data_IF_984745235822
#
_entry.id   IF_984745235822
#
_cell.length_a   1.000
_cell.length_b   1.000
_cell.length_c   1.000
_cell.angle_alpha   90.00
_cell.angle_beta   90.00
_cell.angle_gamma   90.00
#
_symmetry.space_group_name_H-M   'P 1'
#
loop_
_entity.id
_entity.type
_entity.pdbx_description
1 polymer ?
#
# COMPACT_ATOMS: atom_id res chain seq x y z
N UNK A 1 -5.53 14.87 39.60
CA UNK A 1 -5.22 14.21 39.38
C UNK A 1 -6.14 12.60 39.32
N UNK A 2 -6.70 12.92 37.70
CA UNK A 2 -7.96 11.99 37.63
C UNK A 2 -7.32 10.58 36.84
N UNK A 3 -7.77 9.04 37.71
CA UNK A 3 -7.65 8.52 37.15
C UNK A 3 -7.86 7.77 35.49
N UNK A 4 -6.70 7.18 34.52
CA UNK A 4 -6.89 6.89 33.55
C UNK A 4 -7.16 5.90 32.72
N UNK A 5 -8.78 5.47 32.21
CA UNK A 5 -8.94 4.46 32.32
C UNK A 5 -8.59 4.34 30.90
N UNK A 6 -7.22 3.56 30.99
CA UNK A 6 -7.16 3.06 29.09
C UNK A 6 -7.14 1.16 28.79
N UNK A 7 -7.69 0.94 28.63
CA UNK A 7 -7.51 -0.83 28.47
C UNK A 7 -6.96 -1.45 27.01
N UNK A 8 -5.64 -2.21 26.60
CA UNK A 8 -5.08 -2.60 25.38
C UNK A 8 -5.35 -3.92 25.07
N UNK A 9 -6.29 -4.35 24.49
CA UNK A 9 -6.73 -5.77 23.75
C UNK A 9 -5.92 -6.01 23.25
N UNK A 10 -5.06 -7.45 23.21
CA UNK A 10 -4.65 -8.11 21.68
C UNK A 10 -5.80 -8.95 21.60
N UNK A 11 -5.91 -8.80 20.31
CA UNK A 11 -6.68 -9.82 19.38
C UNK A 11 -5.51 -10.74 18.52
N UNK A 12 -4.64 -10.47 17.99
CA UNK A 12 -3.74 -11.49 16.84
C UNK A 12 -2.51 -10.49 16.96
N UNK A 13 -1.80 -11.36 16.50
CA UNK A 13 -0.30 -10.64 16.24
C UNK A 13 -0.50 -9.55 15.17
N UNK A 14 0.40 -8.41 15.44
CA UNK A 14 -0.53 -7.13 14.69
C UNK A 14 -1.46 -6.45 14.87
N UNK A 15 -2.60 -6.55 15.58
CA UNK A 15 -4.08 -6.11 15.99
C UNK A 15 -3.92 -6.07 17.47
N UNK A 16 -4.07 -4.89 17.87
CA UNK A 16 -4.26 -4.01 19.19
C UNK A 16 -5.55 -3.76 19.09
N UNK A 17 -6.65 -3.74 20.05
CA UNK A 17 -7.57 -2.85 20.16
C UNK A 17 -7.49 -1.58 21.46
N UNK A 18 -7.31 -0.27 21.38
CA UNK A 18 -7.04 0.54 22.61
C UNK A 18 -8.19 1.01 22.64
N UNK A 19 -9.06 1.24 23.76
CA UNK A 19 -9.62 1.42 24.48
C UNK A 19 -9.73 2.77 25.46
N UNK A 20 -10.18 3.94 25.36
CA UNK A 20 -10.03 5.23 26.46
C UNK A 20 -11.68 5.64 25.91
N UNK A 21 -10.90 6.78 27.28
CA UNK A 21 -12.27 7.61 27.91
C UNK A 21 -12.93 8.66 26.42
N UNK A 22 -12.23 9.01 25.48
CA UNK A 22 -12.20 9.73 24.56
C UNK A 22 -12.26 9.47 23.06
N UNK A 23 -12.74 8.02 23.02
CA UNK A 23 -13.09 6.77 21.73
C UNK A 23 -12.62 5.83 21.57
N UNK A 24 -12.55 5.01 20.68
CA UNK A 24 -12.23 3.56 20.32
C UNK A 24 -11.30 3.96 19.13
N UNK A 25 -9.52 3.55 18.67
CA UNK A 25 -8.70 3.75 17.82
C UNK A 25 -8.46 2.79 17.23
N UNK A 26 -8.96 2.45 15.60
CA UNK A 26 -8.11 1.27 14.95
C UNK A 26 -6.85 1.38 14.81
N UNK A 27 -6.07 0.49 15.06
CA UNK A 27 -4.34 -0.02 14.26
C UNK A 27 -4.44 -0.86 14.21
N UNK A 28 -4.16 -0.19 12.60
CA UNK A 28 -3.87 -1.54 11.32
C UNK A 28 -2.22 -1.31 10.89
N UNK A 29 -1.50 -2.19 10.56
CA UNK A 29 -0.18 -2.46 9.99
C UNK A 29 0.57 -3.78 11.33
N UNK A 30 1.87 -4.46 10.74
CA UNK A 30 2.16 -5.28 10.88
C UNK A 30 3.62 -4.83 12.57
N UNK A 31 4.00 -5.69 12.93
CA UNK A 31 5.27 -5.51 14.00
C UNK A 31 5.57 -4.46 13.39
N UNK A 32 5.61 -3.11 13.73
CA UNK A 32 6.71 -1.80 13.50
C UNK A 32 6.22 -1.06 12.39
N UNK A 33 4.92 -1.05 11.79
CA UNK A 33 4.48 -0.21 11.08
C UNK A 33 3.03 -0.16 11.71
N UNK A 34 2.55 0.78 12.44
CA UNK A 34 0.76 0.85 12.90
C UNK A 34 0.56 2.13 12.85
N UNK A 35 -0.54 2.15 11.84
CA UNK A 35 -1.55 3.10 11.28
C UNK A 35 -2.88 3.53 12.36
N UNK A 36 -2.73 4.56 13.00
CA UNK A 36 -3.55 5.09 13.92
C UNK A 36 -5.09 5.85 13.52
N UNK A 37 -6.09 5.10 13.30
CA UNK A 37 -7.46 5.69 13.41
C UNK A 37 -7.93 6.54 14.47
N UNK A 38 -8.78 7.45 14.46
CA UNK A 38 -9.11 7.90 15.84
C UNK A 38 -9.67 9.03 15.59
N UNK A 39 -11.04 9.80 16.40
CA UNK A 39 -11.22 11.23 16.10
C UNK A 39 -10.80 12.61 16.42
N UNK A 40 -9.04 12.23 16.50
CA UNK A 40 -8.35 13.05 17.05
C UNK A 40 -7.04 12.89 15.89
N UNK A 41 -7.34 12.87 14.83
CA UNK A 41 -6.41 12.68 13.46
C UNK A 41 -5.83 11.37 12.95
N UNK A 42 -5.40 11.31 12.15
CA UNK A 42 -4.74 10.12 12.11
C UNK A 42 -3.00 9.99 12.18
N UNK A 43 -2.44 9.11 12.99
CA UNK A 43 -1.01 8.78 13.11
C UNK A 43 -0.54 7.52 12.63
N UNK A 44 0.45 8.00 11.76
CA UNK A 44 1.32 6.69 11.58
C UNK A 44 2.48 6.41 12.55
N UNK A 45 2.68 5.48 12.91
CA UNK A 45 3.91 4.76 13.91
C UNK A 45 4.53 4.02 13.11
N UNK A 46 6.07 4.16 13.06
CA UNK A 46 6.76 2.90 12.65
C UNK A 46 8.15 2.96 13.57
N UNK A 47 8.23 1.58 14.19
CA UNK A 47 8.77 1.73 15.57
C UNK A 47 9.50 -0.07 15.30
N UNK A 48 10.54 0.23 15.83
CA UNK A 48 11.34 -1.21 15.49
C UNK A 48 11.54 -2.09 16.64
N UNK A 49 10.71 -2.99 16.46
CA UNK A 49 10.51 -4.51 17.19
C UNK A 49 11.65 -4.77 18.07
N UNK A 50 11.12 -4.76 19.39
CA UNK A 50 11.90 -5.07 20.41
C UNK A 50 13.04 -4.35 21.46
N UNK A 51 12.98 -2.68 20.36
CA UNK A 51 13.84 -1.56 21.14
C UNK A 51 13.29 -0.43 21.96
N UNK A 52 11.96 -0.91 21.67
CA UNK A 52 11.07 0.14 22.75
C UNK A 52 10.98 1.45 22.31
N UNK A 53 11.64 1.97 21.00
CA UNK A 53 11.90 3.24 20.08
C UNK A 53 10.82 2.99 18.77
N UNK A 54 9.72 4.21 18.68
CA UNK A 54 8.61 4.50 17.84
C UNK A 54 8.80 5.93 17.31
N UNK A 55 8.88 6.08 16.08
CA UNK A 55 8.72 7.25 15.37
C UNK A 55 6.81 7.52 15.03
N UNK A 56 6.29 8.55 15.46
CA UNK A 56 4.94 8.55 14.94
C UNK A 56 4.91 10.01 14.46
N UNK A 57 4.58 9.83 13.13
CA UNK A 57 4.22 10.92 12.62
C UNK A 57 2.46 11.07 12.47
N UNK A 58 2.36 12.88 12.53
CA UNK A 58 0.85 12.73 12.51
C UNK A 58 0.47 12.86 10.83
N UNK A 59 -0.03 12.25 10.18
CA UNK A 59 -0.47 12.20 8.70
C UNK A 59 -1.36 13.11 8.56
N UNK A 60 -2.72 13.56 9.63
CA UNK A 60 -3.59 14.26 9.63
C UNK A 60 -3.91 15.27 10.60
N UNK A 61 -4.33 16.49 10.69
CA UNK A 61 -4.98 17.17 12.17
C UNK A 61 -5.94 17.99 11.44
N UNK A 62 -6.84 17.52 11.88
CA UNK A 62 -8.74 18.61 11.54
C UNK A 62 -7.89 20.02 11.76
N UNK A 63 -7.96 20.66 10.73
CA UNK A 63 -6.88 22.20 10.30
C UNK A 63 -8.42 23.07 12.02
N UNK A 64 -7.27 23.61 12.32
CA UNK A 64 -7.87 25.12 13.45
C UNK A 64 -8.25 26.04 12.41
N UNK A 65 -9.64 25.74 12.38
CA UNK A 65 -10.08 27.22 11.33
C UNK A 65 -10.40 28.54 12.38
N UNK A 66 -9.54 29.27 11.61
CA UNK A 66 -9.79 30.87 11.95
C UNK A 66 -10.94 31.51 11.72
N UNK A 67 -11.12 32.10 13.06
CA UNK A 67 -12.83 32.44 13.51
C UNK A 67 -13.60 33.43 12.44
N UNK A 68 -14.00 33.22 11.98
CA UNK A 68 -15.09 34.23 11.17
C UNK A 68 -16.81 33.58 11.91
N UNK A 69 -17.46 34.70 12.26
CA UNK A 69 -19.25 34.92 12.15
C UNK A 69 -19.80 33.20 13.08
N UNK A 70 -20.38 33.68 13.91
CA UNK A 70 -21.35 32.79 14.98
C UNK A 70 -21.92 32.28 14.17
N UNK A 71 -22.25 30.92 14.18
CA UNK A 71 -23.09 30.21 13.50
C UNK A 71 -23.17 28.71 14.54
N UNK A 72 -24.45 28.40 15.38
CA UNK A 72 -24.32 28.04 16.50
C UNK A 72 -23.65 26.50 16.36
N UNK A 73 -23.02 26.28 17.38
CA UNK A 73 -22.34 25.11 17.61
C UNK A 73 -23.27 23.74 17.64
N UNK A 74 -22.95 22.89 16.70
CA UNK A 74 -23.39 21.54 16.73
C UNK A 74 -22.64 20.74 17.43
N UNK A 75 -23.17 19.84 17.65
CA UNK A 75 -22.19 19.00 18.71
C UNK A 75 -21.41 17.76 17.86
N UNK A 76 -20.64 16.87 18.24
CA UNK A 76 -19.53 16.44 17.57
C UNK A 76 -20.16 14.53 16.85
N UNK A 77 -21.58 14.76 18.00
CA UNK A 77 -22.30 13.73 17.39
C UNK A 77 -22.86 13.72 15.99
N UNK A 78 -22.71 14.97 15.42
CA UNK A 78 -23.61 15.68 14.08
C UNK A 78 -22.91 16.02 12.89
N UNK A 79 -21.72 15.39 12.89
CA UNK A 79 -20.55 15.35 11.62
C UNK A 79 -20.87 14.37 11.12
N UNK A 80 -22.22 13.69 10.96
CA UNK A 80 -22.63 12.64 9.78
C UNK A 80 -24.07 12.49 10.30
N UNK A 81 -24.64 13.65 10.65
CA UNK A 81 -26.33 13.64 11.01
C UNK A 81 -27.30 14.23 9.76
N UNK A 82 -27.77 12.99 8.66
CA UNK A 82 -29.21 13.58 8.26
C UNK A 82 -30.04 14.83 8.15
N UNK A 83 -29.29 15.81 8.22
CA UNK A 83 -30.02 16.67 8.30
C UNK A 83 -29.85 17.28 6.54
N UNK A 84 -28.68 16.79 5.77
CA UNK A 84 -29.00 17.11 4.31
C UNK A 84 -29.28 15.99 3.32
N UNK A 85 -29.71 15.11 4.33
CA UNK A 85 -30.24 13.66 3.07
C UNK A 85 -31.71 13.76 3.15
N UNK A 86 -32.50 14.93 4.11
CA UNK A 86 -33.97 14.78 4.16
C UNK A 86 -34.19 15.43 2.25
N UNK A 87 -34.37 14.34 1.88
CA UNK A 87 -36.21 14.25 1.24
C UNK A 87 -35.80 15.24 -0.64
N UNK A 88 -35.08 13.96 -1.35
CA UNK A 88 -36.55 13.55 -2.43
C UNK A 88 -35.90 12.75 -3.17
N UNK A 89 -36.15 10.74 -2.96
CA UNK A 89 -35.62 9.87 -3.52
C UNK A 89 -34.31 9.25 -4.18
N UNK A 90 -33.79 9.18 -2.83
CA UNK A 90 -32.39 8.08 -2.85
C UNK A 90 -32.84 6.66 -3.19
N UNK A 91 -32.21 6.50 -4.56
CA UNK A 91 -32.13 5.14 -4.87
C UNK A 91 -31.74 3.95 -3.61
N UNK A 92 -32.46 2.89 -3.29
CA UNK A 92 -32.18 1.82 -2.05
C UNK A 92 -30.97 1.31 -2.21
N UNK A 93 -29.89 1.14 -3.49
CA UNK A 93 -28.96 0.94 -3.71
C UNK A 93 -27.98 1.89 -3.10
N UNK A 94 -28.16 3.51 -3.09
CA UNK A 94 -27.64 4.13 -2.59
C UNK A 94 -27.46 4.56 -1.32
N UNK A 95 -28.62 4.09 -0.46
CA UNK A 95 -28.47 3.43 1.35
C UNK A 95 -27.65 2.81 1.79
N UNK A 96 -27.86 1.80 0.68
CA UNK A 96 -26.82 0.35 1.13
C UNK A 96 -25.93 0.89 0.86
N UNK A 97 -25.12 2.07 -0.58
CA UNK A 97 -23.53 2.33 0.15
C UNK A 97 -23.12 2.70 1.03
N UNK A 98 -24.16 3.95 1.57
CA UNK A 98 -23.88 5.31 2.64
C UNK A 98 -24.01 4.37 4.38
N UNK A 99 -24.71 3.25 4.25
CA UNK A 99 -25.02 2.51 5.20
C UNK A 99 -23.43 1.35 5.52
N UNK A 100 -22.71 0.94 4.70
CA UNK A 100 -21.50 0.02 4.65
C UNK A 100 -20.58 0.99 4.99
N UNK A 101 -20.89 2.31 4.28
CA UNK A 101 -19.83 3.21 4.89
C UNK A 101 -19.42 3.77 6.06
N UNK A 102 -20.35 4.08 6.56
CA UNK A 102 -20.61 4.07 8.32
C UNK A 102 -20.22 3.19 8.78
N UNK A 103 -20.77 1.45 8.55
CA UNK A 103 -20.75 0.68 9.28
C UNK A 103 -18.65 -0.07 9.71
N UNK A 104 -17.95 0.73 8.06
CA UNK A 104 -16.90 0.59 8.25
C UNK A 104 -16.59 1.19 9.45
N UNK A 105 -16.72 2.45 8.73
CA UNK A 105 -16.33 4.12 9.77
C UNK A 105 -16.32 3.38 11.07
N UNK A 106 -17.26 2.40 11.34
CA UNK A 106 -17.31 2.05 13.03
C UNK A 106 -16.57 0.91 13.49
N UNK A 107 -15.58 0.30 12.68
CA UNK A 107 -15.04 -1.05 12.73
C UNK A 107 -16.01 -2.19 12.62
N UNK A 108 -17.14 -2.13 11.79
CA UNK A 108 -18.15 -3.18 11.53
C UNK A 108 -17.70 -3.65 10.05
N UNK A 109 -16.55 -4.50 9.78
CA UNK A 109 -16.20 -4.68 8.45
C UNK A 109 -17.65 -5.62 8.00
N UNK A 110 -18.26 -6.80 9.29
CA UNK A 110 -19.13 -7.92 8.35
C UNK A 110 -20.53 -7.11 8.10
N UNK A 111 -20.69 -5.87 8.52
CA UNK A 111 -22.28 -5.25 7.87
C UNK A 111 -21.65 -4.57 6.81
N UNK A 112 -20.65 -3.90 6.85
CA UNK A 112 -20.08 -3.25 5.88
C UNK A 112 -20.20 -3.92 4.51
N UNK A 113 -19.77 -4.93 4.56
CA UNK A 113 -19.12 -6.27 3.52
C UNK A 113 -21.16 -6.20 2.95
N UNK A 114 -21.98 -6.51 3.78
CA UNK A 114 -23.05 -6.72 3.55
C UNK A 114 -24.19 -6.07 2.71
N UNK A 115 -23.72 -4.41 3.54
CA UNK A 115 -24.10 -3.47 2.83
C UNK A 115 -24.04 -3.14 0.90
N UNK A 116 -22.68 -3.50 0.98
CA UNK A 116 -21.77 -2.88 0.12
C UNK A 116 -21.90 -4.18 -1.19
N UNK A 117 -21.69 -5.22 -0.65
CA UNK A 117 -22.96 -6.48 -1.33
C UNK A 117 -24.16 -6.33 -2.07
N UNK A 118 -24.57 -5.69 -1.23
CA UNK A 118 -26.58 -5.71 -1.47
C UNK A 118 -26.67 -4.45 -2.79
N UNK A 119 -25.53 -3.25 -2.40
CA UNK A 119 -25.42 -2.35 -3.19
C UNK A 119 -24.44 -2.70 -4.60
N UNK A 120 -23.76 -3.81 -4.74
CA UNK A 120 -22.72 -4.24 -5.41
C UNK A 120 -23.62 -4.02 -7.22
N UNK A 121 -24.80 -3.10 -7.73
CA UNK A 121 -25.26 -3.39 -8.84
C UNK A 121 -24.38 -1.76 -9.40
N UNK A 122 -24.08 -1.36 -8.45
CA UNK A 122 -23.32 0.33 -8.90
C UNK A 122 -21.29 -0.24 -8.25
N UNK A 123 -20.21 0.34 -9.12
CA UNK A 123 -18.76 0.14 -8.98
C UNK A 123 -18.84 0.48 -7.78
N UNK A 124 -18.53 1.15 -7.23
CA UNK A 124 -18.30 2.34 -5.99
C UNK A 124 -18.59 0.91 -4.55
N UNK A 125 -20.09 0.37 -4.82
CA UNK A 125 -19.84 -0.70 -3.52
C UNK A 125 -19.40 -1.87 -3.84
N UNK A 126 -19.10 -2.41 -5.15
CA UNK A 126 -18.34 -3.23 -5.63
C UNK A 126 -16.75 -3.24 -5.32
N UNK A 127 -16.16 -1.90 -5.57
CA UNK A 127 -15.03 -1.37 -5.17
C UNK A 127 -14.92 -1.77 -3.92
N UNK A 128 -15.62 -1.35 -2.67
CA UNK A 128 -15.39 -2.02 -1.38
C UNK A 128 -15.77 -3.36 -0.93
N UNK A 129 -16.60 -3.54 -1.42
CA UNK A 129 -16.39 -5.10 -1.12
C UNK A 129 -15.61 -5.61 -1.66
N UNK A 130 -14.82 -5.62 -2.96
CA UNK A 130 -13.62 -6.53 -3.40
C UNK A 130 -12.95 -6.13 -2.85
N UNK A 131 -12.13 -5.01 -2.10
CA UNK A 131 -11.59 -4.84 -0.91
C UNK A 131 -11.60 -5.85 -0.16
N UNK A 132 -12.50 -5.50 0.94
CA UNK A 132 -12.87 -6.41 1.92
C UNK A 132 -12.49 -8.21 1.81
N UNK A 133 -13.30 -8.38 1.07
CA UNK A 133 -13.36 -10.48 0.42
C UNK A 133 -12.17 -10.17 0.25
N UNK A 134 -11.01 -9.15 -0.47
CA UNK A 134 -9.66 -9.87 -1.05
C UNK A 134 -9.03 -10.18 0.75
N UNK A 135 -9.38 -9.04 1.73
CA UNK A 135 -8.63 -8.79 2.90
C UNK A 135 -9.26 -10.21 3.64
N UNK A 136 -10.10 -10.93 3.31
CA UNK A 136 -10.97 -12.05 4.19
C UNK A 136 -10.32 -13.24 3.40
N UNK A 137 -9.50 -13.16 2.56
CA UNK A 137 -9.03 -14.55 1.54
C UNK A 137 -10.37 -14.84 1.00
N UNK A 138 -11.13 -14.44 0.68
CA UNK A 138 -12.30 -14.74 -0.13
C UNK A 138 -12.26 -14.26 -1.52
N UNK A 139 -11.05 -15.20 -2.47
CA UNK A 139 -10.75 -14.68 -4.08
C UNK A 139 -11.03 -15.09 -4.42
N UNK A 140 -12.11 -15.58 -4.99
CA UNK A 140 -13.18 -15.81 -6.13
C UNK A 140 -13.84 -14.67 -6.17
N UNK A 141 -14.85 -14.47 -4.90
CA UNK A 141 -15.62 -13.27 -4.71
C UNK A 141 -15.19 -11.75 -4.76
N UNK A 142 -13.80 -11.68 -4.44
CA UNK A 142 -12.91 -10.29 -4.42
C UNK A 142 -13.11 -10.23 -6.27
N UNK A 143 -12.23 -11.40 -6.92
CA UNK A 143 -12.20 -10.98 -8.19
C UNK A 143 -13.34 -10.69 -9.03
N UNK A 144 -14.71 -11.46 -8.79
CA UNK A 144 -16.00 -10.58 -9.38
C UNK A 144 -16.70 -9.61 -9.12
N UNK A 145 -16.12 -8.95 -7.66
CA UNK A 145 -16.37 -7.89 -7.06
C UNK A 145 -15.76 -6.66 -7.88
N UNK A 146 -13.95 -7.06 -7.66
CA UNK A 146 -13.05 -5.94 -8.68
C UNK A 146 -13.12 -5.78 -10.13
N UNK A 147 -13.46 -7.23 -11.26
CA UNK A 147 -13.65 -6.82 -12.04
C UNK A 147 -14.87 -6.28 -12.30
N UNK A 148 -15.89 -6.88 -11.77
CA UNK A 148 -17.11 -5.78 -11.82
C UNK A 148 -16.67 -3.96 -11.73
N UNK A 149 -16.24 -3.68 -10.63
CA UNK A 149 -15.38 -2.69 -10.51
C UNK A 149 -15.02 -1.38 -11.67
N UNK A 150 -13.86 -2.75 -12.03
CA UNK A 150 -12.79 -2.29 -13.10
C UNK A 150 -13.34 -2.27 -13.96
N UNK A 151 -14.55 -2.79 -14.45
CA UNK A 151 -15.05 -2.97 -16.21
C UNK A 151 -16.33 -1.19 -15.81
N UNK A 152 -16.39 -0.23 -14.36
CA UNK A 152 -16.94 0.39 -14.16
C UNK A 152 -16.74 1.82 -14.42
N UNK A 153 -15.38 1.81 -15.14
CA UNK A 153 -15.31 3.17 -16.29
C UNK A 153 -15.30 4.63 -15.34
N UNK A 154 -15.84 5.31 -15.95
CA UNK A 154 -16.08 6.55 -15.59
C UNK A 154 -17.50 6.48 -14.51
N UNK A 155 -18.63 5.31 -14.21
CA UNK A 155 -19.27 5.29 -12.99
C UNK A 155 -18.47 5.23 -11.62
N UNK A 156 -17.34 5.03 -11.91
CA UNK A 156 -16.31 4.48 -10.57
C UNK A 156 -15.98 5.66 -10.54
N UNK A 157 -16.16 5.81 -8.78
CA UNK A 157 -15.92 6.96 -8.09
C UNK A 157 -17.31 8.54 -7.76
N UNK A 158 -18.48 7.66 -8.43
CA UNK A 158 -19.23 8.72 -8.55
C UNK A 158 -19.89 8.60 -7.66
N UNK A 159 -20.46 7.96 -6.68
CA UNK A 159 -21.52 7.50 -5.07
C UNK A 159 -19.71 8.33 -4.01
N UNK A 160 -19.15 8.19 -4.04
CA UNK A 160 -17.96 8.60 -3.76
C UNK A 160 -18.11 10.18 -3.56
N UNK A 161 -18.17 10.76 -4.51
CA UNK A 161 -17.76 12.62 -5.12
C UNK A 161 -19.51 12.90 -4.56
N UNK A 162 -20.95 12.03 -4.73
CA UNK A 162 -21.74 12.55 -4.42
C UNK A 162 -22.33 12.73 -3.13
N UNK A 163 -21.28 12.05 -2.52
CA UNK A 163 -21.56 11.83 -0.41
C UNK A 163 -20.05 12.60 0.08
N UNK A 164 -19.50 13.56 -0.51
CA UNK A 164 -18.23 13.92 -0.22
C UNK A 164 -17.16 13.29 0.66
N UNK A 165 -17.22 12.09 0.03
CA UNK A 165 -16.32 11.09 0.82
C UNK A 165 -15.35 10.94 -0.45
N UNK A 166 -14.16 10.58 -0.01
CA UNK A 166 -13.09 10.15 -0.80
C UNK A 166 -11.95 9.19 -0.07
N UNK A 167 -12.64 7.63 -1.02
CA UNK A 167 -11.90 6.58 0.30
C UNK A 167 -10.04 6.74 -0.34
N UNK A 168 -9.35 6.18 0.59
CA UNK A 168 -7.89 6.28 0.61
C UNK A 168 -7.89 5.13 0.53
N UNK A 169 -7.62 4.34 -0.72
CA UNK A 169 -6.72 2.54 -0.65
C UNK A 169 -5.32 2.48 -0.37
N UNK A 170 -5.00 1.45 0.35
CA UNK A 170 -3.66 1.24 0.82
C UNK A 170 -3.54 -0.13 -0.11
N UNK A 171 -2.62 -0.04 -1.35
CA UNK A 171 -2.52 -1.94 -1.78
C UNK A 171 -0.45 -1.55 -1.56
N UNK A 172 -0.50 -2.76 -0.70
CA UNK A 172 0.64 -3.06 -0.95
C UNK A 172 1.19 -3.57 -2.44
N UNK A 173 2.57 -3.59 -3.05
CA UNK A 173 2.74 -3.51 -4.02
C UNK A 173 4.13 -5.01 -3.75
N UNK A 174 5.49 -4.70 -2.89
CA UNK A 174 6.09 -5.23 -2.57
C UNK A 174 6.03 -5.29 -0.79
N UNK A 175 7.36 -6.05 -0.58
CA UNK A 175 7.97 -6.23 1.11
C UNK A 175 8.25 -4.23 1.07
N UNK A 176 8.62 -3.39 0.14
CA UNK A 176 9.17 -2.00 0.28
C UNK A 176 8.44 -0.93 0.40
N UNK A 177 6.97 -1.14 -0.82
CA UNK A 177 6.39 -0.26 -1.18
C UNK A 177 4.79 -0.56 -1.16
N UNK A 178 3.85 0.35 -0.73
CA UNK A 178 2.53 0.68 -0.81
C UNK A 178 1.88 1.92 -1.78
N UNK A 179 1.02 1.40 -2.51
CA UNK A 179 0.74 2.62 -2.86
C UNK A 179 -1.02 2.95 -2.90
N UNK A 180 -0.65 4.17 -2.37
CA UNK A 180 -2.60 4.53 -2.39
C UNK A 180 -3.27 5.23 -3.40
N UNK A 181 -4.49 4.63 -4.00
CA UNK A 181 -5.28 5.41 -5.16
C UNK A 181 -6.39 5.19 -4.35
N UNK A 182 -7.03 6.88 -4.80
CA UNK A 182 -8.85 6.96 -4.86
C UNK A 182 -9.72 5.63 -5.27
N UNK A 183 -11.09 5.71 -5.64
CA UNK A 183 -11.80 5.20 -6.23
C UNK A 183 -11.45 5.45 -7.92
N UNK A 184 -10.64 4.28 -8.35
CA UNK A 184 -10.94 4.98 -9.92
C UNK A 184 -10.52 2.98 -10.29
N UNK A 185 -10.42 3.24 -11.68
CA UNK A 185 -10.56 1.33 -12.20
C UNK A 185 -9.32 1.04 -12.08
N UNK A 186 -7.98 1.63 -12.30
CA UNK A 186 -6.79 1.62 -12.02
C UNK A 186 -6.69 0.63 -10.35
N UNK A 187 -7.31 1.13 -8.95
CA UNK A 187 -6.91 0.66 -8.25
C UNK A 187 -8.11 -0.41 -7.94
N UNK A 188 -9.26 -1.08 -8.81
CA UNK A 188 -9.54 -2.25 -8.95
C UNK A 188 -9.07 -2.96 -9.47
N UNK A 189 -8.13 -2.80 -10.54
CA UNK A 189 -7.21 -3.90 -11.06
C UNK A 189 -5.73 -3.99 -10.46
N UNK A 190 -5.16 -3.20 -9.99
CA UNK A 190 -4.46 -3.74 -8.43
C UNK A 190 -4.63 -4.75 -7.98
N UNK A 191 -6.06 -4.70 -7.10
CA UNK A 191 -6.70 -5.22 -6.36
C UNK A 191 -6.87 -6.59 -7.12
N UNK A 192 -7.41 -6.60 -8.01
CA UNK A 192 -7.10 -7.99 -9.02
C UNK A 192 -5.96 -8.81 -9.14
N UNK A 193 -4.75 -8.11 -9.45
CA UNK A 193 -3.47 -8.49 -9.28
C UNK A 193 -3.41 -9.10 -8.18
N UNK A 194 -3.19 -8.25 -7.47
CA UNK A 194 -3.74 -8.50 -5.48
C UNK A 194 -4.28 -10.03 -5.83
N UNK A 195 -4.95 -10.44 -6.13
CA UNK A 195 -6.32 -11.65 -5.98
C UNK A 195 -5.29 -12.57 -6.69
N UNK A 196 -4.87 -12.91 -8.04
CA UNK A 196 -4.98 -13.65 -8.64
C UNK A 196 -3.47 -13.93 -8.04
N UNK A 197 -2.45 -13.02 -8.12
CA UNK A 197 -1.16 -13.44 -7.18
C UNK A 197 -1.59 -14.62 -5.64
N UNK A 198 -2.61 -14.57 -5.34
CA UNK A 198 -3.07 -15.05 -4.01
C UNK A 198 -3.11 -16.74 -4.20
N UNK A 199 -3.75 -16.60 -5.77
CA UNK A 199 -4.80 -17.90 -6.35
C UNK A 199 -3.13 -18.62 -6.90
N UNK A 200 -2.29 -17.93 -6.77
CA UNK A 200 -1.37 -18.65 -8.13
C UNK A 200 -1.47 -18.37 -9.18
N UNK A 201 -2.41 -17.66 -9.65
CA UNK A 201 -2.99 -17.16 -11.21
C UNK A 201 -2.02 -15.89 -11.83
N UNK A 202 -0.69 -16.27 -11.82
CA UNK A 202 0.73 -15.34 -12.45
C UNK A 202 0.44 -14.68 -13.67
N UNK A 203 -0.56 -15.75 -14.90
CA UNK A 203 -0.67 -15.35 -16.21
C UNK A 203 -1.74 -14.36 -16.13
N UNK A 204 -3.14 -14.77 -15.78
CA UNK A 204 -4.03 -13.27 -15.39
C UNK A 204 -3.61 -12.10 -14.68
N UNK A 205 -2.70 -12.17 -13.32
CA UNK A 205 -1.90 -11.00 -12.90
C UNK A 205 -1.11 -10.22 -14.13
N UNK A 206 -0.15 -11.20 -14.85
CA UNK A 206 0.57 -10.58 -15.76
C UNK A 206 -0.28 -10.03 -16.54
N UNK A 207 -1.62 -10.53 -17.48
CA UNK A 207 -2.52 -10.07 -18.65
C UNK A 207 -3.19 -9.11 -18.29
N UNK A 208 -3.61 -8.37 -16.66
CA UNK A 208 -4.17 -7.15 -16.33
C UNK A 208 -3.23 -5.84 -16.28
N UNK A 209 -2.05 -6.53 -15.41
CA UNK A 209 -0.91 -5.55 -15.71
C UNK A 209 -0.31 -5.17 -16.87
N UNK A 210 -0.04 -5.92 -17.79
CA UNK A 210 -0.13 -5.83 -19.16
C UNK A 210 -1.38 -4.17 -19.74
N UNK A 211 -2.30 -4.74 -19.45
CA UNK A 211 -3.47 -3.96 -20.14
C UNK A 211 -3.65 -2.82 -19.54
N UNK A 212 -3.00 -2.71 -18.14
CA UNK A 212 -2.66 -1.14 -17.56
C UNK A 212 -1.75 -0.44 -18.04
N UNK A 213 -0.55 -1.32 -18.42
CA UNK A 213 0.65 -0.37 -19.33
C UNK A 213 0.31 0.10 -20.87
N UNK A 214 -0.66 -0.56 -21.62
CA UNK A 214 -0.96 -0.46 -22.86
C UNK A 214 -1.96 1.14 -22.93
N UNK A 215 -2.51 1.25 -21.36
CA UNK A 215 -3.27 2.65 -21.22
C UNK A 215 -2.44 3.70 -20.92
N UNK A 216 -0.82 3.06 -20.19
CA UNK A 216 -0.36 4.20 -19.32
C UNK A 216 1.23 3.43 -19.17
N UNK A 217 1.78 3.39 -20.21
CA UNK A 217 3.35 2.90 -20.60
C UNK A 217 4.67 3.25 -19.47
N UNK A 218 4.46 4.75 -18.88
CA UNK A 218 5.06 5.26 -18.00
C UNK A 218 4.82 5.56 -16.71
N UNK A 219 3.86 4.59 -16.29
CA UNK A 219 3.24 4.40 -14.66
C UNK A 219 3.86 3.55 -13.82
N UNK A 220 4.63 4.05 -13.08
CA UNK A 220 5.90 3.66 -12.57
C UNK A 220 5.37 2.46 -11.51
N UNK A 221 3.97 2.17 -11.20
CA UNK A 221 4.19 1.46 -10.23
C UNK A 221 3.23 0.26 -11.08
N UNK A 222 2.66 0.61 -12.31
CA UNK A 222 2.54 -0.45 -12.91
C UNK A 222 3.71 -1.55 -13.67
N UNK A 223 4.53 -0.54 -14.08
CA UNK A 223 5.80 -1.44 -14.36
C UNK A 223 6.62 -2.39 -13.36
N UNK A 224 6.58 -1.54 -11.99
CA UNK A 224 7.18 -2.13 -10.94
C UNK A 224 6.57 -3.46 -10.54
N UNK A 225 4.79 -3.44 -10.51
CA UNK A 225 3.99 -4.57 -10.28
C UNK A 225 4.74 -5.73 -11.50
N UNK A 226 4.48 -5.49 -12.56
CA UNK A 226 4.86 -6.49 -13.57
C UNK A 226 6.52 -6.70 -13.31
N UNK A 227 7.29 -6.13 -13.16
CA UNK A 227 8.85 -6.56 -12.74
C UNK A 227 8.67 -7.12 -11.70
N UNK A 228 8.32 -6.79 -10.69
CA UNK A 228 8.51 -8.32 -9.58
C UNK A 228 7.94 -9.23 -10.36
N UNK A 229 6.81 -9.33 -10.43
CA UNK A 229 6.05 -10.62 -11.04
C UNK A 229 6.53 -11.63 -12.07
N UNK A 230 7.44 -10.70 -12.93
CA UNK A 230 7.96 -11.33 -13.75
C UNK A 230 9.56 -11.63 -12.98
N UNK A 231 10.40 -10.98 -12.26
CA UNK A 231 11.47 -11.63 -11.41
C UNK A 231 10.86 -12.83 -10.74
N UNK A 232 10.24 -13.18 -10.02
CA UNK A 232 9.66 -13.70 -9.03
C UNK A 232 9.55 -15.37 -9.86
N UNK A 233 8.89 -15.28 -11.26
CA UNK A 233 8.69 -16.17 -11.79
C UNK A 233 9.82 -16.98 -12.53
N UNK A 234 11.29 -16.10 -12.70
CA UNK A 234 12.22 -15.98 -13.48
C UNK A 234 12.61 -17.54 -13.42
N UNK A 235 12.85 -18.41 -12.48
CA UNK A 235 12.72 -19.69 -12.80
C UNK A 235 12.46 -20.82 -13.99
N UNK A 236 11.07 -20.34 -14.01
CA UNK A 236 10.14 -20.96 -14.71
C UNK A 236 10.64 -20.58 -16.03
N UNK A 237 10.99 -19.15 -16.21
CA UNK A 237 11.16 -18.59 -17.74
C UNK A 237 12.20 -17.58 -17.66
N UNK A 238 13.89 -17.48 -18.05
CA UNK A 238 14.48 -17.25 -17.92
C UNK A 238 14.12 -15.95 -18.97
N UNK A 239 13.39 -15.68 -19.84
CA UNK A 239 13.39 -14.67 -20.89
C UNK A 239 12.06 -13.58 -20.26
N UNK A 240 11.94 -13.87 -18.99
CA UNK A 240 11.13 -12.77 -18.11
C UNK A 240 12.39 -12.15 -17.64
N UNK A 241 13.43 -12.69 -17.26
CA UNK A 241 14.70 -11.62 -16.71
C UNK A 241 14.86 -10.34 -17.51
N UNK A 242 15.41 -10.84 -19.18
CA UNK A 242 15.11 -9.47 -20.37
C UNK A 242 14.18 -8.88 -20.53
N UNK A 243 12.43 -9.29 -19.80
CA UNK A 243 11.86 -8.56 -20.11
C UNK A 243 11.71 -7.14 -18.97
N UNK A 244 12.29 -7.46 -17.76
CA UNK A 244 12.38 -6.91 -16.92
C UNK A 244 13.22 -6.05 -16.74
N UNK A 245 14.30 -6.06 -17.70
CA UNK A 245 15.67 -5.32 -18.35
C UNK A 245 14.75 -4.19 -19.04
N UNK A 246 13.92 -4.71 -19.97
CA UNK A 246 13.34 -3.99 -20.56
C UNK A 246 12.42 -3.12 -20.04
N UNK A 247 11.25 -3.83 -19.54
CA UNK A 247 10.33 -2.73 -18.93
C UNK A 247 10.93 -1.35 -17.58
N UNK A 248 12.29 -1.67 -17.37
CA UNK A 248 13.06 -0.89 -16.37
C UNK A 248 14.18 -0.13 -16.99
N UNK A 249 14.47 0.04 -18.73
CA UNK A 249 15.00 0.20 -19.17
C UNK A 249 14.61 2.18 -18.85
N UNK A 250 15.56 3.06 -19.50
CA UNK A 250 15.08 4.67 -19.01
C UNK A 250 14.61 4.84 -17.41
N UNK A 251 14.27 4.06 -16.82
CA UNK A 251 13.78 4.60 -15.64
C UNK A 251 14.67 5.95 -14.85
N UNK A 252 14.00 6.98 -14.15
CA UNK A 252 14.61 7.70 -13.42
C UNK A 252 14.73 7.68 -11.86
N UNK A 253 15.10 8.51 -11.56
CA UNK A 253 15.00 8.07 -9.70
C UNK A 253 14.14 9.34 -9.12
N UNK A 254 12.96 9.69 -10.11
CA UNK A 254 12.17 10.95 -8.82
C UNK A 254 11.31 10.44 -7.95
N UNK A 255 10.76 9.31 -7.94
CA UNK A 255 9.92 8.77 -6.93
C UNK A 255 10.68 7.48 -6.68
N UNK A 256 9.48 6.70 -5.47
CA UNK A 256 10.28 5.69 -5.05
C UNK A 256 10.18 4.64 -5.74
N UNK A 257 8.96 4.31 -6.17
CA UNK A 257 8.90 3.07 -7.25
C UNK A 257 9.68 3.37 -8.24
N UNK A 258 10.29 4.50 -8.91
CA UNK A 258 11.18 4.49 -9.85
C UNK A 258 12.51 3.60 -9.18
N UNK A 259 12.57 4.52 -7.95
CA UNK A 259 13.56 3.35 -7.32
C UNK A 259 14.05 1.88 -6.95
N UNK A 260 12.57 1.71 -6.67
CA UNK A 260 12.59 0.18 -6.93
C UNK A 260 12.46 -0.74 -8.25
N UNK A 261 12.15 0.21 -9.17
CA UNK A 261 12.16 -0.32 -10.64
C UNK A 261 13.69 -0.50 -11.16
N UNK A 262 14.46 0.70 -10.66
CA UNK A 262 15.62 0.64 -10.82
C UNK A 262 16.87 -0.66 -9.78
N UNK A 263 16.22 -0.71 -8.56
CA UNK A 263 16.86 -2.01 -7.85
C UNK A 263 16.15 -3.89 -8.66
N UNK A 264 14.85 -3.94 -9.55
CA UNK A 264 14.25 -4.73 -10.44
C UNK A 264 15.02 -4.62 -11.21
N UNK A 265 15.62 -3.38 -11.62
CA UNK A 265 16.55 -4.04 -13.22
C UNK A 265 18.41 -4.42 -12.56
N UNK A 266 18.84 -3.75 -11.55
CA UNK A 266 20.33 -4.52 -11.26
C UNK A 266 19.77 -5.57 -10.84
N UNK A 267 18.98 -6.37 -9.75
CA UNK A 267 18.78 -7.62 -9.96
C UNK A 267 18.57 -8.50 -11.46
N UNK A 268 18.17 -7.76 -12.32
CA UNK A 268 18.02 -8.46 -13.32
C UNK A 268 19.20 -8.49 -13.87
N UNK A 269 19.92 -7.54 -14.24
CA UNK A 269 21.54 -7.20 -14.88
C UNK A 269 22.09 -8.36 -14.70
N UNK A 270 22.03 -8.58 -12.78
CA UNK A 270 22.54 -9.76 -12.29
C UNK A 270 22.67 -10.76 -12.58
N UNK A 271 21.51 -11.21 -12.98
CA UNK A 271 21.34 -12.62 -13.48
C UNK A 271 21.53 -12.93 -14.58
N UNK A 272 21.64 -11.75 -15.54
CA UNK A 272 22.32 -12.20 -16.61
C UNK A 272 24.00 -12.05 -16.73
N UNK A 273 24.82 -11.61 -15.85
CA UNK A 273 26.06 -11.49 -15.59
C UNK A 273 26.20 -10.49 -15.67
N UNK A 274 25.82 -9.33 -15.82
CA UNK A 274 25.95 -7.95 -16.39
C UNK A 274 26.26 -7.12 -15.10
N UNK A 275 27.24 -7.65 -13.98
CA UNK A 275 27.38 -7.09 -12.32
C UNK A 275 27.57 -5.92 -12.70
N UNK A 276 28.74 -5.09 -13.57
CA UNK A 276 29.18 -3.63 -13.53
C UNK A 276 27.98 -2.28 -14.09
N UNK A 277 27.27 -3.27 -15.15
CA UNK A 277 25.86 -2.60 -15.47
C UNK A 277 24.71 -2.12 -14.03
N UNK A 278 24.50 -3.29 -13.33
CA UNK A 278 24.03 -3.67 -11.97
C UNK A 278 24.28 -2.71 -11.01
N UNK A 279 25.75 -2.63 -10.94
CA UNK A 279 26.67 -1.36 -10.05
C UNK A 279 26.34 -0.21 -10.18
N UNK A 280 26.59 -0.03 -11.57
CA UNK A 280 26.33 1.28 -11.93
C UNK A 280 24.54 1.79 -11.98
N UNK A 281 23.91 1.34 -12.21
CA UNK A 281 22.64 1.28 -11.73
C UNK A 281 22.33 1.70 -10.59
N UNK A 282 22.10 0.70 -9.52
CA UNK A 282 22.44 1.06 -7.95
C UNK A 282 23.10 2.22 -7.58
N UNK A 283 24.27 2.70 -8.26
CA UNK A 283 24.94 3.81 -7.91
C UNK A 283 24.12 4.91 -7.83
N UNK A 284 23.47 4.66 -9.46
CA UNK A 284 22.55 5.95 -9.51
C UNK A 284 21.40 5.87 -8.74
N UNK A 285 20.45 5.05 -8.41
CA UNK A 285 19.31 4.94 -7.61
C UNK A 285 19.82 5.26 -5.82
N UNK A 286 21.07 4.99 -5.89
CA UNK A 286 21.55 5.70 -4.37
C UNK A 286 21.75 6.96 -4.35
N UNK A 287 22.05 7.70 -5.38
CA UNK A 287 22.17 9.20 -5.28
C UNK A 287 21.15 10.15 -4.39
N UNK A 288 19.93 9.41 -4.85
CA UNK A 288 18.66 10.28 -3.78
C UNK A 288 18.42 9.43 -2.46
N UNK A 289 18.22 9.48 -1.56
CA UNK A 289 18.00 8.75 -0.53
C UNK A 289 16.74 9.35 0.04
N UNK A 290 16.68 10.79 -0.20
CA UNK A 290 15.49 11.61 0.97
C UNK A 290 14.27 10.86 -0.12
N UNK A 291 13.45 11.24 0.89
CA UNK A 291 11.52 10.14 0.65
C UNK A 291 11.55 8.76 0.09
N UNK A 292 12.88 8.52 0.40
CA UNK A 292 12.80 6.49 0.20
C UNK A 292 12.73 6.24 1.32
N UNK A 293 11.86 4.89 1.71
CA UNK A 293 11.90 4.31 2.65
C UNK A 293 13.01 3.36 3.18
N UNK A 294 13.19 3.58 4.92
CA UNK A 294 14.45 2.60 5.04
C UNK A 294 14.71 1.48 3.90
N UNK A 295 13.82 0.45 3.84
CA UNK A 295 13.69 -0.78 3.43
C UNK A 295 14.21 -0.89 2.06
N UNK A 296 13.83 0.13 0.86
CA UNK A 296 14.35 0.25 -0.29
C UNK A 296 16.12 0.63 0.05
N UNK A 297 16.65 1.44 0.87
CA UNK A 297 17.72 1.48 1.24
C UNK A 297 18.78 0.33 1.48
N UNK A 298 18.11 0.05 2.00
CA UNK A 298 19.05 -1.10 2.40
C UNK A 298 18.46 -2.32 1.41
N UNK A 299 17.85 -2.68 0.56
CA UNK A 299 17.54 -3.37 -0.73
C UNK A 299 18.83 -3.16 -2.02
N UNK A 300 18.58 -1.58 -1.96
CA UNK A 300 19.74 -1.07 -2.58
C UNK A 300 20.82 -1.24 -2.49
N UNK A 301 21.01 -1.27 -1.41
CA UNK A 301 22.63 -1.43 -0.74
C UNK A 301 23.18 -3.17 -0.53
N UNK A 302 22.75 -3.80 -0.20
CA UNK A 302 22.47 -4.93 0.02
C UNK A 302 22.64 -5.49 -1.41
N UNK A 303 21.50 -5.03 -2.79
CA UNK A 303 21.85 -5.72 -3.99
C UNK A 303 23.27 -5.33 -4.64
N UNK A 304 24.06 -4.12 -4.23
CA UNK A 304 25.41 -3.42 -4.74
C UNK A 304 26.33 -4.25 -4.03
N UNK A 305 26.42 -5.04 -2.70
CA UNK A 305 27.10 -4.98 -2.25
C UNK A 305 27.58 -6.66 -3.11
N UNK A 306 26.39 -7.29 -3.63
CA UNK A 306 26.58 -8.79 -4.21
C UNK A 306 26.94 -8.15 -5.59
N UNK A 307 27.09 -7.09 -6.38
CA UNK A 307 27.31 -6.61 -7.09
C UNK A 307 29.19 -6.54 -7.27
N UNK A 308 28.91 -5.77 -6.41
CA UNK A 308 30.93 -5.75 -6.32
C UNK A 308 31.26 -7.29 -5.67
N UNK A 309 30.98 -8.40 -4.93
CA UNK A 309 31.16 -9.51 -4.81
C UNK A 309 31.38 -9.93 -6.77
N UNK A 310 30.21 -10.40 -7.32
CA UNK A 310 30.62 -10.73 -8.45
C UNK A 310 31.72 -10.40 -9.11
N UNK A 311 31.68 -8.96 -9.17
CA UNK A 311 33.28 -8.15 -9.82
C UNK A 311 34.76 -8.43 -9.39
N UNK A 312 34.53 -8.91 -8.03
CA UNK A 312 35.08 -9.32 -7.50
C UNK A 312 36.16 -7.95 -6.29
N UNK A 313 35.39 -6.78 -6.67
CA UNK A 313 35.69 -5.43 -5.66
C UNK A 313 35.10 -5.38 -4.28
N UNK A 314 36.10 -6.77 -3.23
CA UNK A 314 35.68 -6.58 -2.08
C UNK A 314 36.02 -5.73 -1.02
N UNK A 315 36.88 -4.72 -1.65
CA UNK A 315 37.40 -3.31 -0.82
C UNK A 315 35.73 -2.36 -1.02
N UNK A 316 35.06 -2.37 -2.03
CA UNK A 316 33.79 -1.42 -1.73
C UNK A 316 32.83 -2.07 -1.15
N UNK A 317 32.53 -3.36 -1.65
CA UNK A 317 31.74 -4.52 -0.79
C UNK A 317 31.65 -4.22 0.64
N UNK A 318 32.79 -4.74 1.37
CA UNK A 318 33.66 -4.38 2.78
C UNK A 318 32.73 -3.03 3.36
N UNK A 319 32.72 -2.26 2.48
CA UNK A 319 32.84 -0.53 2.77
C UNK A 319 30.63 -0.63 2.55
N UNK A 320 30.23 -1.15 1.93
CA UNK A 320 28.69 -0.79 1.70
C UNK A 320 28.31 -2.41 2.85
N UNK A 321 29.13 -3.32 3.07
CA UNK A 321 28.45 -3.76 3.84
C UNK A 321 28.85 -3.29 5.45
N UNK A 322 29.61 -2.90 6.17
CA UNK A 322 29.50 -1.83 7.13
C UNK A 322 28.65 -0.99 7.28
N UNK A 323 28.05 -0.55 6.44
CA UNK A 323 27.05 0.77 6.35
C UNK A 323 25.85 0.04 7.03
N UNK A 324 25.61 -0.93 5.80
CA UNK A 324 24.65 -1.96 6.24
C UNK A 324 24.26 -2.76 7.60
N UNK A 325 25.38 -3.19 8.24
CA UNK A 325 25.43 -3.09 9.03
C UNK A 325 25.07 -2.74 10.32
N UNK A 326 25.92 -1.44 9.99
CA UNK A 326 25.01 -0.15 10.80
C UNK A 326 24.14 0.36 11.00
N UNK A 327 22.95 0.01 9.79
CA UNK A 327 21.88 0.27 9.81
C UNK A 327 20.88 -0.34 10.35
N UNK A 328 21.07 -1.74 9.96
CA UNK A 328 20.39 -2.73 10.09
C UNK A 328 21.81 -4.42 10.03
N UNK A 329 21.89 -5.10 11.67
CA UNK A 329 22.85 -5.96 11.60
C UNK A 329 22.09 -7.13 11.05
N UNK A 330 20.53 -7.05 11.35
CA UNK A 330 20.17 -8.80 10.94
C UNK A 330 19.13 -8.71 9.67
N UNK A 331 20.13 -7.37 9.10
CA UNK A 331 19.53 -7.56 7.39
C UNK A 331 20.12 -8.59 6.88
N UNK A 332 19.35 -9.22 6.21
CA UNK A 332 19.86 -10.43 5.49
C UNK A 332 21.05 -11.58 6.32
N UNK A 333 21.65 -11.85 5.17
CA UNK A 333 23.32 -12.30 5.83
C UNK A 333 24.32 -11.35 5.88
N UNK A 334 24.09 -10.06 6.22
CA UNK A 334 25.43 -9.29 6.33
C UNK A 334 26.12 -9.31 7.41
N UNK A 335 25.53 -9.85 8.72
CA UNK A 335 26.48 -9.60 10.02
C UNK A 335 27.62 -11.19 9.41
N UNK A 336 27.08 -12.25 8.32
CA UNK A 336 28.17 -13.36 8.33
C UNK A 336 29.17 -12.64 7.44
N UNK A 337 28.48 -12.19 6.65
CA UNK A 337 29.68 -11.72 5.87
C UNK A 337 30.78 -10.24 6.51
N UNK A 338 30.84 -10.12 7.38
CA UNK A 338 32.11 -9.15 8.05
C UNK A 338 32.97 -10.12 8.71
N UNK A 339 32.86 -11.48 9.22
CA UNK A 339 33.31 -11.87 10.31
C UNK A 339 34.40 -12.92 9.11
#
# INVERSE_FOLDING_TARGET
MGFRFQKRIRLFPGVTLNLSKSGGSLSLGPRGAKLNLGPRGASGSVGLPGSGAYYTKKIWRPGSKKKRGSAPSVRKQDRLTMGFFKRLVTPKHEEDFVDGLKALHLGDELTALQHFLNAAKHPDPALMAGFILLRQKKLPEAIEQLTFAAKGGNELGTLFHKYDTDPHISIAINEEFSVHAGANPRAAMLGLVEAYQELDQLDEARTVLKGLLDLNPEDPVTRLSLAELLFDGAEENPEHIKEVVRLTQGTENDSEPEACLMLYQARALRKLGLADEAKTVLTSALRKTKDRSPELLKALRYERILAYEELGDNSSAKKDTARLFAMDADYEDVADRLM
#
